data_IF_345885636596
#
_entry.id   IF_345885636596
#
_cell.length_a   1.000
_cell.length_b   1.000
_cell.length_c   1.000
_cell.angle_alpha   90.00
_cell.angle_beta   90.00
_cell.angle_gamma   90.00
#
_symmetry.space_group_name_H-M   'P 1'
#
loop_
_entity.id
_entity.type
_entity.pdbx_description
1 polymer ?
#
# COMPACT_ATOMS: atom_id res chain seq x y z
N UNK A 1 -29.13 9.32 4.45
CA UNK A 1 -28.10 9.00 4.77
C UNK A 1 -26.80 10.51 5.35
N UNK A 2 -26.29 10.19 6.11
CA UNK A 2 -25.29 10.72 6.72
C UNK A 2 -24.44 11.55 5.76
N UNK A 3 -23.96 12.72 5.45
CA UNK A 3 -23.12 13.40 4.44
C UNK A 3 -21.79 13.35 4.95
N UNK A 4 -21.27 12.27 6.06
CA UNK A 4 -19.80 12.97 6.60
C UNK A 4 -19.17 12.15 6.70
N UNK A 5 -19.13 11.00 5.93
CA UNK A 5 -18.09 9.88 5.64
C UNK A 5 -17.75 9.32 4.01
N UNK A 6 -18.58 10.59 3.40
CA UNK A 6 -18.27 10.29 1.69
C UNK A 6 -16.55 10.52 1.25
N UNK A 7 -16.37 9.82 0.97
CA UNK A 7 -14.88 9.63 0.21
C UNK A 7 -15.18 9.94 -1.54
N UNK A 8 -13.88 10.51 -2.39
CA UNK A 8 -14.40 11.21 -3.80
C UNK A 8 -12.95 10.80 -3.90
N UNK A 9 -13.21 9.47 -5.05
CA UNK A 9 -12.04 9.37 -5.67
C UNK A 9 -12.51 9.14 -7.24
N UNK A 10 -11.33 9.46 -7.84
CA UNK A 10 -11.03 9.61 -9.62
C UNK A 10 -10.54 8.54 -9.99
N UNK A 11 -11.12 7.79 -11.04
CA UNK A 11 -10.46 6.60 -11.66
C UNK A 11 -10.15 6.91 -13.31
N UNK A 12 -8.97 6.87 -13.81
CA UNK A 12 -8.80 6.73 -14.90
C UNK A 12 -8.09 4.97 -15.82
N UNK A 13 -8.36 4.29 -14.67
CA UNK A 13 -8.00 2.93 -15.22
C UNK A 13 -9.02 1.68 -14.85
N UNK A 14 -8.40 0.67 -14.12
CA UNK A 14 -9.63 -0.26 -13.58
C UNK A 14 -10.42 -0.58 -12.90
N UNK A 15 -10.40 0.73 -12.02
CA UNK A 15 -11.45 0.71 -10.94
C UNK A 15 -12.87 1.15 -12.07
N UNK A 16 -12.85 1.52 -13.39
CA UNK A 16 -14.40 1.72 -13.97
C UNK A 16 -14.72 0.13 -14.88
N UNK A 17 -13.42 -0.25 -14.75
CA UNK A 17 -14.01 -1.85 -14.75
C UNK A 17 -15.57 -2.52 -14.28
N UNK A 18 -16.47 -3.02 -15.34
CA UNK A 18 -17.86 -3.45 -14.41
C UNK A 18 -17.64 -4.24 -13.33
N UNK A 19 -16.31 -5.25 -13.81
CA UNK A 19 -16.12 -6.69 -12.83
C UNK A 19 -15.62 -6.00 -11.74
N UNK A 20 -14.92 -5.37 -11.77
CA UNK A 20 -14.48 -4.37 -10.42
C UNK A 20 -15.67 -3.59 -9.69
N UNK A 21 -16.42 -2.98 -10.31
CA UNK A 21 -16.90 -1.84 -8.82
C UNK A 21 -17.96 -2.79 -8.47
N UNK A 22 -18.89 -3.42 -9.56
CA UNK A 22 -19.92 -4.63 -9.11
C UNK A 22 -19.61 -5.51 -7.88
N UNK A 23 -18.29 -5.65 -7.75
CA UNK A 23 -18.19 -6.83 -6.99
C UNK A 23 -17.57 -6.31 -5.65
N UNK A 24 -16.73 -5.26 -6.18
CA UNK A 24 -15.85 -4.38 -4.34
C UNK A 24 -16.39 -3.50 -4.27
N UNK A 25 -17.25 -2.49 -4.78
CA UNK A 25 -17.64 -1.29 -4.13
C UNK A 25 -19.36 -1.63 -3.98
N UNK A 26 -19.84 -0.48 -3.17
CA UNK A 26 -21.43 -0.64 -2.69
C UNK A 26 -22.20 -0.77 -4.26
N UNK A 27 -23.29 -1.73 -3.75
CA UNK A 27 -24.43 -2.12 -4.98
C UNK A 27 -24.79 -0.48 -5.10
N UNK A 28 -24.70 0.23 -4.61
CA UNK A 28 -25.13 1.69 -5.00
C UNK A 28 -24.46 2.56 -5.39
N UNK A 29 -23.35 2.67 -5.20
CA UNK A 29 -22.13 3.41 -5.44
C UNK A 29 -22.08 4.13 -6.55
N UNK A 30 -21.97 5.96 -6.29
CA UNK A 30 -22.46 6.67 -7.29
C UNK A 30 -21.39 6.64 -7.97
N UNK A 31 -21.47 7.01 -9.47
CA UNK A 31 -20.96 7.06 -10.15
C UNK A 31 -21.12 8.09 -11.59
N UNK A 32 -20.14 8.90 -11.94
CA UNK A 32 -20.46 9.96 -12.85
C UNK A 32 -19.05 10.31 -13.58
N UNK A 33 -19.33 10.88 -14.68
CA UNK A 33 -18.25 11.20 -16.10
C UNK A 33 -17.59 12.18 -15.31
N UNK A 34 -16.52 12.39 -15.68
CA UNK A 34 -15.46 13.33 -14.80
C UNK A 34 -14.03 13.78 -15.60
N UNK A 35 -13.66 14.31 -15.36
CA UNK A 35 -12.24 15.14 -15.68
C UNK A 35 -11.10 15.67 -15.09
N UNK A 36 -10.27 15.40 -15.23
CA UNK A 36 -9.06 15.94 -14.09
C UNK A 36 -7.86 16.62 -15.40
N UNK A 37 -8.16 17.90 -14.88
CA UNK A 37 -7.54 18.94 -15.69
C UNK A 37 -5.75 18.82 -15.14
N UNK A 38 -5.72 19.04 -16.33
CA UNK A 38 -3.84 20.00 -16.07
C UNK A 38 -2.68 18.61 -15.45
N UNK A 39 -3.57 17.54 -15.89
CA UNK A 39 -2.53 15.91 -16.41
C UNK A 39 -2.96 14.83 -17.51
N UNK A 40 -1.66 14.60 -17.68
CA UNK A 40 -1.74 13.63 -18.98
C UNK A 40 -1.99 12.20 -18.39
N UNK A 41 -2.44 11.86 -19.24
CA UNK A 41 -2.81 10.03 -18.86
C UNK A 41 -1.51 9.52 -20.08
N UNK A 42 -0.56 9.05 -19.68
CA UNK A 42 0.71 8.11 -19.71
C UNK A 42 1.04 6.74 -19.69
N UNK A 43 1.95 6.33 -20.52
CA UNK A 43 2.13 4.83 -20.04
C UNK A 43 3.65 4.74 -19.69
N UNK A 44 4.03 4.14 -18.97
CA UNK A 44 5.54 3.72 -18.82
C UNK A 44 6.49 2.18 -19.47
N UNK A 45 7.33 2.20 -19.72
CA UNK A 45 7.93 1.47 -20.01
C UNK A 45 7.45 -0.58 -19.19
N UNK A 46 6.42 0.04 -18.41
CA UNK A 46 6.05 -1.58 -17.69
C UNK A 46 4.53 -1.51 -18.36
N UNK A 47 4.17 -0.66 -19.17
CA UNK A 47 3.06 -0.26 -19.72
C UNK A 47 1.92 -0.54 -18.90
N UNK A 48 2.19 0.06 -17.72
CA UNK A 48 1.14 0.91 -16.80
C UNK A 48 0.83 2.05 -16.50
N UNK A 49 -0.53 2.60 -16.39
CA UNK A 49 -0.74 3.84 -16.59
C UNK A 49 -0.19 4.75 -15.57
N UNK A 50 0.27 6.41 -15.55
CA UNK A 50 0.14 6.97 -14.55
C UNK A 50 -0.11 8.21 -15.07
N UNK A 51 0.31 9.49 -14.23
CA UNK A 51 -0.14 11.16 -14.48
C UNK A 51 1.02 11.65 -14.50
N UNK A 52 0.94 12.37 -15.49
CA UNK A 52 2.04 13.26 -15.90
C UNK A 52 1.32 14.95 -15.69
N UNK A 53 1.78 15.86 -14.68
CA UNK A 53 1.56 17.59 -14.83
C UNK A 53 1.86 17.76 -15.97
N UNK A 54 0.69 17.95 -16.82
CA UNK A 54 1.02 18.95 -18.23
C UNK A 54 -0.92 19.71 -18.42
N UNK A 55 -0.52 20.91 -18.15
CA UNK A 55 -1.73 21.75 -18.53
C UNK A 55 -2.29 22.26 -19.75
N UNK A 56 -1.48 21.56 -20.80
CA UNK A 56 -2.45 21.32 -22.21
C UNK A 56 -3.11 20.30 -22.15
N UNK A 57 -3.17 19.24 -21.25
CA UNK A 57 -3.78 18.14 -21.21
C UNK A 57 -5.18 17.99 -19.86
N UNK A 58 -5.98 16.98 -20.62
CA UNK A 58 -7.17 16.88 -19.48
C UNK A 58 -7.10 15.19 -19.75
N UNK A 59 -7.22 14.72 -18.57
CA UNK A 59 -7.83 12.91 -18.49
C UNK A 59 -9.44 12.72 -18.52
N UNK A 60 -10.03 12.28 -18.96
CA UNK A 60 -10.96 11.58 -18.74
C UNK A 60 -11.56 10.58 -18.04
N UNK A 61 -11.98 10.29 -17.19
CA UNK A 61 -12.39 8.93 -15.83
C UNK A 61 -13.84 9.35 -15.36
N UNK A 62 -14.06 8.71 -14.49
CA UNK A 62 -15.00 8.08 -13.35
C UNK A 62 -14.75 8.96 -12.21
N UNK A 63 -15.82 9.56 -12.11
CA UNK A 63 -15.99 9.97 -10.05
C UNK A 63 -17.11 8.63 -9.69
N UNK A 64 -16.11 8.47 -8.53
CA UNK A 64 -17.01 7.73 -7.43
C UNK A 64 -16.94 8.25 -6.17
N UNK A 65 -17.99 7.82 -5.45
CA UNK A 65 -18.86 7.87 -3.98
C UNK A 65 -18.34 7.01 -3.10
N UNK A 66 -17.19 6.74 -2.51
CA UNK A 66 -16.85 5.66 -1.83
C UNK A 66 -16.93 5.68 -0.61
N UNK A 67 -16.50 4.47 0.54
CA UNK A 67 -16.75 4.69 1.85
C UNK A 67 -15.11 4.43 2.16
N UNK A 68 -14.99 4.70 3.49
CA UNK A 68 -13.32 4.13 3.99
C UNK A 68 -12.91 3.09 3.64
N UNK A 69 -13.63 2.08 4.10
CA UNK A 69 -13.74 0.37 4.04
C UNK A 69 -12.94 0.43 2.35
N UNK A 70 -13.94 0.95 0.97
CA UNK A 70 -13.65 0.91 -0.22
C UNK A 70 -12.34 1.39 -0.57
N UNK A 71 -11.79 3.01 -0.26
CA UNK A 71 -10.64 3.29 -0.20
C UNK A 71 -9.63 2.65 0.75
N UNK A 72 -9.42 2.06 1.69
CA UNK A 72 -8.07 0.83 1.85
C UNK A 72 -8.49 -0.18 0.98
N UNK A 73 -9.52 -0.81 0.36
CA UNK A 73 -9.52 -1.96 -0.59
C UNK A 73 -8.79 -1.64 -1.69
N UNK A 74 -9.34 -0.55 -2.19
CA UNK A 74 -8.68 0.27 -3.43
C UNK A 74 -6.69 0.39 -3.63
N UNK A 75 -6.58 0.59 -1.95
CA UNK A 75 -5.02 1.17 -1.56
C UNK A 75 -4.59 -0.34 -1.29
N UNK A 76 -5.09 -1.58 -1.05
CA UNK A 76 -4.59 -3.05 -1.68
C UNK A 76 -4.45 -3.21 -2.85
N UNK A 77 -5.30 -3.15 -3.70
CA UNK A 77 -5.26 -3.15 -4.89
C UNK A 77 -4.92 -2.40 -6.10
N UNK A 78 -4.23 -1.33 -5.88
CA UNK A 78 -3.27 0.00 -6.37
C UNK A 78 -1.71 -0.22 -5.30
N UNK A 79 -1.56 -1.33 -4.68
CA UNK A 79 -1.04 -1.85 -4.41
C UNK A 79 -0.13 -0.67 -3.52
N UNK A 80 -0.36 -0.22 -2.49
CA UNK A 80 -0.32 1.46 -1.99
C UNK A 80 1.10 1.16 -0.94
N UNK A 81 2.44 1.81 -1.15
CA UNK A 81 2.66 3.14 -1.81
C UNK A 81 2.77 2.79 -3.15
N UNK A 82 2.99 1.84 -3.74
CA UNK A 82 3.48 1.95 -5.19
C UNK A 82 2.98 2.53 -6.67
N UNK A 83 1.06 2.79 -5.84
CA UNK A 83 0.75 3.94 -6.65
C UNK A 83 0.45 4.30 -5.68
N UNK A 84 1.04 5.74 -5.64
CA UNK A 84 0.66 6.97 -4.28
C UNK A 84 -0.67 7.65 -4.61
N UNK A 85 -1.48 7.81 -3.85
CA UNK A 85 -2.58 8.57 -3.71
C UNK A 85 -2.29 10.08 -3.28
N UNK A 86 -3.01 11.07 -4.15
CA UNK A 86 -2.80 12.66 -3.95
C UNK A 86 -3.99 13.21 -3.97
N UNK A 87 -4.59 14.52 -3.86
CA UNK A 87 -5.90 15.11 -3.93
C UNK A 87 -5.91 16.10 -4.97
N UNK A 88 -6.70 16.15 -6.00
CA UNK A 88 -6.86 17.08 -7.04
C UNK A 88 -8.30 17.53 -7.55
N UNK A 89 -8.91 18.76 -7.81
CA UNK A 89 -10.16 18.61 -8.23
C UNK A 89 -10.32 18.78 -10.03
N UNK A 90 -11.69 17.69 -9.82
CA UNK A 90 -12.13 17.58 -11.18
C UNK A 90 -13.06 18.65 -11.51
N UNK A 91 -13.69 18.08 -12.78
CA UNK A 91 -15.44 18.80 -13.01
C UNK A 91 -15.74 17.26 -13.40
N UNK A 92 -17.06 17.36 -13.38
CA UNK A 92 -18.29 16.52 -13.48
C UNK A 92 -19.05 16.98 -14.62
N UNK A 93 -18.84 15.71 -15.51
CA UNK A 93 -19.23 16.44 -17.03
C UNK A 93 -20.64 16.34 -17.18
N UNK A 94 -21.13 15.73 -16.49
CA UNK A 94 -22.93 15.88 -16.20
C UNK A 94 -23.50 17.17 -15.41
N UNK A 95 -22.69 17.66 -15.07
CA UNK A 95 -23.64 19.26 -14.48
C UNK A 95 -22.73 20.41 -14.49
N UNK A 96 -20.92 20.18 -14.86
CA UNK A 96 -20.29 21.09 -14.69
C UNK A 96 -19.87 21.37 -13.37
N UNK A 97 -19.99 20.36 -12.46
CA UNK A 97 -19.84 20.81 -10.84
C UNK A 97 -17.84 20.63 -10.83
N UNK A 98 -17.17 21.44 -10.33
CA UNK A 98 -16.01 21.33 -9.55
C UNK A 98 -15.74 20.39 -8.43
N UNK A 99 -15.74 19.37 -8.38
CA UNK A 99 -15.49 18.65 -7.09
C UNK A 99 -14.06 18.57 -6.62
N UNK A 100 -13.42 19.47 -5.28
CA UNK A 100 -12.59 19.27 -4.45
C UNK A 100 -12.24 17.92 -3.65
N UNK A 101 -10.82 18.02 -3.52
CA UNK A 101 -10.12 16.74 -2.76
C UNK A 101 -10.59 15.34 -3.04
N UNK A 102 -10.85 15.70 -3.98
CA UNK A 102 -11.11 14.07 -4.29
C UNK A 102 -9.73 13.31 -4.27
N UNK A 103 -9.54 12.07 -4.07
CA UNK A 103 -8.26 11.19 -4.02
C UNK A 103 -8.24 10.84 -5.55
N UNK A 104 -6.92 10.60 -6.19
CA UNK A 104 -6.45 9.70 -7.61
C UNK A 104 -5.21 8.84 -7.35
N UNK A 105 -5.16 7.77 -8.01
CA UNK A 105 -4.31 7.22 -7.42
C UNK A 105 -3.14 7.68 -8.67
N UNK A 106 -1.51 7.51 -8.27
CA UNK A 106 -0.52 7.56 -9.74
C UNK A 106 0.59 6.80 -9.46
N UNK A 107 1.52 6.32 -10.11
CA UNK A 107 2.71 6.05 -9.78
C UNK A 107 3.54 6.30 -10.40
N UNK A 108 5.18 6.66 -9.97
CA UNK A 108 6.22 6.90 -10.47
C UNK A 108 6.23 6.24 -11.62
N UNK A 109 7.03 6.78 -12.39
CA UNK A 109 7.53 6.77 -13.81
C UNK A 109 8.57 5.26 -13.65
N UNK A 110 8.37 4.06 -14.53
CA UNK A 110 9.45 3.18 -15.04
C UNK A 110 10.03 3.59 -15.99
N UNK A 111 11.60 4.00 -16.12
CA UNK A 111 12.23 3.79 -17.54
C UNK A 111 11.53 5.29 -18.14
N UNK A 112 10.92 5.66 -19.17
CA UNK A 112 10.68 6.26 -20.25
C UNK A 112 8.95 6.26 -20.30
N UNK A 113 8.27 7.50 -20.11
CA UNK A 113 7.18 7.52 -20.49
C UNK A 113 6.70 8.12 -21.63
N UNK A 114 5.36 7.99 -22.00
CA UNK A 114 4.52 8.84 -23.87
C UNK A 114 3.06 8.51 -23.34
N UNK A 115 2.30 9.57 -23.71
CA UNK A 115 0.97 9.77 -23.61
C UNK A 115 0.67 8.31 -24.31
N UNK A 116 -0.26 8.29 -23.47
CA UNK A 116 -1.95 6.88 -23.62
C UNK A 116 -2.16 6.83 -24.99
N UNK A 117 -2.46 6.11 -25.89
CA UNK A 117 -3.02 5.86 -26.82
C UNK A 117 -4.82 6.27 -26.63
N UNK A 118 -5.69 6.88 -27.01
CA UNK A 118 -6.88 7.29 -26.54
C UNK A 118 -7.75 5.85 -26.33
N UNK A 119 -7.74 4.81 -27.23
CA UNK A 119 -8.16 3.58 -27.14
C UNK A 119 -7.28 2.68 -26.49
N UNK A 120 -6.78 3.48 -25.41
CA UNK A 120 -5.89 2.12 -24.21
C UNK A 120 -7.17 2.38 -23.22
N UNK A 121 -8.23 1.50 -23.02
CA UNK A 121 -9.42 2.21 -21.74
C UNK A 121 -8.13 1.34 -20.31
N UNK A 122 -7.87 0.43 -20.42
CA UNK A 122 -7.21 -0.32 -19.14
C UNK A 122 -5.79 -0.63 -19.86
N UNK A 123 -4.92 -0.83 -18.58
CA UNK A 123 -3.42 -0.90 -18.86
C UNK A 123 -3.75 -2.37 -19.45
N UNK A 124 -2.62 -2.62 -20.98
CA UNK A 124 -2.37 -3.76 -21.02
C UNK A 124 -1.65 -4.65 -20.33
N UNK A 125 -0.98 -4.67 -19.11
CA UNK A 125 -0.24 -5.40 -19.01
C UNK A 125 -0.43 -6.64 -19.29
N UNK A 126 0.37 -7.92 -19.35
CA UNK A 126 -0.26 -9.09 -19.27
C UNK A 126 -0.08 -9.93 -17.89
N UNK A 127 0.00 -9.08 -16.81
CA UNK A 127 -0.54 -9.22 -15.54
C UNK A 127 -1.52 -8.51 -14.83
N UNK A 128 -2.59 -7.91 -15.86
CA UNK A 128 -3.70 -6.78 -15.62
C UNK A 128 -4.86 -7.76 -16.30
N UNK A 129 -5.04 -9.24 -16.41
CA UNK A 129 -6.10 -10.44 -17.09
C UNK A 129 -7.04 -10.12 -16.16
N UNK A 130 -8.49 -10.42 -16.68
CA UNK A 130 -9.54 -10.50 -15.96
C UNK A 130 -9.49 -11.51 -14.25
N UNK A 131 -7.86 -12.64 -14.65
CA UNK A 131 -7.82 -13.50 -13.53
C UNK A 131 -7.38 -12.95 -12.60
N UNK A 132 -6.41 -12.00 -12.85
CA UNK A 132 -5.85 -11.00 -11.07
C UNK A 132 -7.01 -10.17 -10.76
N UNK A 133 -8.07 -9.83 -11.45
CA UNK A 133 -9.13 -9.22 -10.80
C UNK A 133 -10.27 -10.33 -10.30
N UNK A 134 -10.31 -11.10 -10.82
CA UNK A 134 -11.05 -12.49 -10.27
C UNK A 134 -10.65 -12.95 -8.74
N UNK A 135 -9.22 -12.73 -8.48
CA UNK A 135 -8.29 -13.32 -8.02
C UNK A 135 -8.43 -12.60 -6.79
N UNK A 136 -8.63 -11.24 -6.58
CA UNK A 136 -8.44 -9.96 -5.75
C UNK A 136 -9.75 -10.48 -5.23
N UNK A 137 -10.54 -10.21 -5.78
CA UNK A 137 -12.33 -10.54 -5.58
C UNK A 137 -12.62 -11.23 -4.54
N UNK A 138 -11.54 -12.62 -4.95
CA UNK A 138 -11.94 -13.68 -4.44
C UNK A 138 -11.34 -13.73 -3.16
N UNK A 139 -9.95 -13.13 -3.05
CA UNK A 139 -8.74 -12.55 -1.69
C UNK A 139 -9.79 -11.84 -0.81
N UNK A 140 -10.52 -10.75 -1.24
CA UNK A 140 -11.40 -9.48 -0.65
C UNK A 140 -12.49 -10.56 0.22
N UNK A 141 -12.89 -11.04 -0.44
CA UNK A 141 -14.15 -11.65 0.15
C UNK A 141 -13.77 -12.78 1.31
N UNK A 142 -12.98 -13.68 0.95
CA UNK A 142 -12.14 -14.69 1.97
C UNK A 142 -11.79 -14.06 3.37
N UNK A 143 -10.81 -12.91 3.16
CA UNK A 143 -10.32 -11.88 4.15
C UNK A 143 -11.43 -11.23 4.59
N UNK A 144 -12.72 -10.87 4.49
CA UNK A 144 -13.75 -9.82 4.66
C UNK A 144 -13.69 -9.91 6.48
N UNK A 145 -13.64 -10.46 7.18
CA UNK A 145 -13.39 -10.86 8.84
C UNK A 145 -12.30 -10.55 9.46
N UNK A 146 -10.74 -10.35 8.56
CA UNK A 146 -9.40 -10.20 8.91
C UNK A 146 -9.39 -8.62 8.94
N UNK A 147 -8.64 -8.49 10.24
CA UNK A 147 -8.52 -7.08 10.71
C UNK A 147 -7.49 -6.09 9.58
N UNK A 148 -7.39 -4.54 9.27
CA UNK A 148 -6.27 -4.02 8.75
C UNK A 148 -5.13 -4.22 9.50
N UNK A 149 -4.15 -4.27 9.09
CA UNK A 149 -2.95 -4.34 9.52
C UNK A 149 -1.56 -3.26 8.77
N UNK A 150 -1.58 -2.26 9.24
CA UNK A 150 0.32 -1.90 9.14
C UNK A 150 1.42 -2.80 9.47
N UNK A 151 1.82 -3.25 8.83
CA UNK A 151 3.15 -4.28 9.90
C UNK A 151 4.88 -3.36 9.21
N UNK A 152 5.80 -3.21 10.30
CA UNK A 152 7.05 -2.59 10.13
C UNK A 152 8.27 -3.30 10.80
N UNK A 153 9.01 -3.22 10.12
CA UNK A 153 10.12 -4.33 10.54
C UNK A 153 11.45 -3.31 10.47
N UNK A 154 12.43 -2.72 11.54
CA UNK A 154 13.75 -2.41 11.87
C UNK A 154 14.49 -3.24 11.83
N UNK A 155 15.67 -2.40 11.26
CA UNK A 155 16.62 -2.91 11.19
C UNK A 155 18.19 -1.61 11.39
N UNK A 156 18.87 -1.99 12.10
CA UNK A 156 19.99 -0.96 12.23
C UNK A 156 21.24 -1.44 10.69
N UNK A 157 21.79 -0.23 10.75
CA UNK A 157 21.98 -0.04 8.79
C UNK A 157 23.32 1.02 9.38
N UNK A 158 24.47 0.73 8.57
CA UNK A 158 25.74 1.72 8.57
C UNK A 158 25.12 3.30 7.56
N UNK A 159 26.35 3.62 8.26
CA UNK A 159 25.77 5.37 7.17
C UNK A 159 25.76 4.86 5.81
N UNK A 160 27.21 3.84 5.33
CA UNK A 160 27.02 3.71 3.68
C UNK A 160 25.41 3.08 3.26
N UNK A 161 25.40 2.22 4.22
CA UNK A 161 23.82 1.51 3.82
C UNK A 161 22.68 2.38 3.71
N UNK A 162 22.67 3.45 4.61
CA UNK A 162 21.41 4.17 4.94
C UNK A 162 21.87 5.27 3.40
N UNK A 163 23.19 5.93 3.08
CA UNK A 163 22.83 6.42 1.75
C UNK A 163 22.53 5.90 0.67
N UNK A 164 22.58 4.43 0.65
CA UNK A 164 22.17 3.67 -0.67
C UNK A 164 20.88 3.56 -0.17
N UNK A 165 20.08 3.73 1.10
CA UNK A 165 18.87 3.80 1.09
C UNK A 165 17.84 5.24 0.68
N UNK A 166 18.82 6.16 0.89
CA UNK A 166 18.29 7.58 0.89
C UNK A 166 18.01 7.68 -0.87
N UNK A 167 18.98 7.13 -1.83
CA UNK A 167 18.63 7.57 -3.01
C UNK A 167 17.92 6.71 -3.90
N UNK A 168 17.11 6.05 -3.51
CA UNK A 168 15.89 4.86 -3.77
C UNK A 168 14.79 6.26 -4.38
N UNK A 169 14.64 5.85 -5.72
CA UNK A 169 13.42 6.20 -6.37
C UNK A 169 12.01 5.47 -6.05
N UNK A 170 12.34 4.07 -6.13
CA UNK A 170 11.37 3.26 -5.90
C UNK A 170 11.56 2.47 -5.11
N UNK A 171 11.25 2.26 -3.87
CA UNK A 171 11.87 1.77 -3.08
C UNK A 171 11.17 0.32 -2.26
N UNK A 172 10.57 0.01 -3.13
CA UNK A 172 9.52 -0.85 -3.22
C UNK A 172 9.59 -2.22 -3.54
N UNK A 173 9.76 -3.42 -2.45
CA UNK A 173 10.26 -4.86 -2.20
C UNK A 173 8.93 -6.01 -2.41
N UNK A 174 9.09 -6.84 -2.81
CA UNK A 174 7.95 -7.78 -2.06
C UNK A 174 9.00 -8.64 -0.53
N UNK A 175 8.46 -9.18 0.51
CA UNK A 175 8.47 -10.27 1.60
C UNK A 175 8.29 -11.16 1.16
N UNK A 176 9.15 -12.24 0.73
CA UNK A 176 8.60 -13.68 0.62
C UNK A 176 9.28 -14.43 2.08
N UNK A 177 7.88 -15.28 2.36
CA UNK A 177 8.29 -16.17 3.83
C UNK A 177 8.24 -17.44 3.02
N UNK A 178 9.20 -18.14 2.82
CA UNK A 178 8.76 -19.54 2.39
C UNK A 178 8.91 -20.91 3.00
N UNK A 179 8.49 -21.59 4.02
CA UNK A 179 8.69 -22.58 4.91
C UNK A 179 9.07 -23.71 3.99
N UNK A 180 10.50 -24.42 4.23
CA UNK A 180 11.02 -25.05 3.40
C UNK A 180 9.99 -26.71 3.78
N UNK A 181 9.68 -26.71 5.01
CA UNK A 181 8.87 -27.99 5.45
C UNK A 181 7.64 -28.27 4.98
N UNK A 182 6.85 -27.15 4.89
CA UNK A 182 5.33 -27.61 4.95
C UNK A 182 4.73 -26.80 3.35
N UNK A 183 5.97 -26.69 2.35
CA UNK A 183 6.09 -25.87 1.29
C UNK A 183 4.89 -25.07 1.06
N UNK A 184 4.41 -24.25 2.00
CA UNK A 184 3.86 -22.68 2.10
C UNK A 184 4.62 -21.68 1.93
N UNK A 185 4.03 -20.57 0.76
CA UNK A 185 4.79 -19.56 1.07
C UNK A 185 3.76 -18.58 1.08
N UNK A 186 4.61 -17.16 1.46
CA UNK A 186 3.79 -16.03 1.48
C UNK A 186 4.60 -15.02 1.22
N UNK A 187 4.04 -14.10 0.06
CA UNK A 187 4.30 -13.04 -0.31
C UNK A 187 3.62 -11.69 -0.23
N UNK A 188 4.47 -10.33 0.89
CA UNK A 188 3.58 -9.34 1.31
C UNK A 188 4.48 -8.18 0.84
N UNK A 189 3.94 -7.42 0.16
CA UNK A 189 4.28 -5.84 -0.40
C UNK A 189 4.69 -5.22 0.69
N UNK A 190 6.16 -4.91 0.63
CA UNK A 190 6.48 -3.74 1.80
C UNK A 190 7.26 -2.98 0.92
N UNK A 191 7.69 -1.41 1.58
CA UNK A 191 8.49 -0.22 1.37
C UNK A 191 9.59 -0.07 1.96
N UNK A 192 10.89 -0.29 1.62
CA UNK A 192 11.87 0.22 2.95
C UNK A 192 11.96 1.92 2.68
N UNK A 193 12.29 2.24 4.41
CA UNK A 193 12.64 3.64 4.71
C UNK A 193 13.96 3.41 5.42
N UNK A 194 14.44 4.76 4.26
CA UNK A 194 15.67 4.74 5.47
C UNK A 194 15.30 5.66 6.45
N UNK A 195 15.99 5.60 7.73
CA UNK A 195 15.26 6.13 9.35
C UNK A 195 16.48 6.60 9.73
N UNK A 196 16.37 8.00 10.66
CA UNK A 196 17.33 8.20 11.30
C UNK A 196 17.08 8.53 13.17
N UNK A 197 17.30 7.59 14.23
CA UNK A 197 16.72 7.62 15.41
C UNK A 197 18.08 8.19 16.49
N UNK A 198 17.95 8.63 17.71
CA UNK A 198 19.24 8.98 18.51
C UNK A 198 20.59 8.98 18.15
N UNK A 199 20.70 9.41 16.89
CA UNK A 199 21.86 9.31 16.03
C UNK A 199 22.17 7.74 15.73
N UNK A 200 21.52 7.09 15.59
CA UNK A 200 21.18 5.92 14.77
C UNK A 200 21.03 5.54 13.43
N UNK A 201 21.25 4.82 12.51
CA UNK A 201 20.61 4.67 11.59
C UNK A 201 19.84 3.42 11.40
N UNK A 202 18.82 3.62 10.68
CA UNK A 202 17.89 2.26 10.99
C UNK A 202 17.01 2.15 9.10
N UNK A 203 16.80 0.96 8.57
CA UNK A 203 16.03 0.48 7.44
C UNK A 203 15.09 0.12 7.85
N UNK A 204 13.50 0.70 7.86
CA UNK A 204 12.29 0.47 8.02
C UNK A 204 11.75 -0.16 6.80
N UNK A 205 11.45 -1.43 7.04
CA UNK A 205 10.35 -2.04 6.45
C UNK A 205 9.06 -1.72 6.83
N UNK A 206 8.13 -1.67 5.86
CA UNK A 206 6.55 -1.38 6.16
C UNK A 206 5.92 -1.75 5.15
N UNK A 207 4.85 -2.13 5.19
CA UNK A 207 3.70 -2.50 4.50
C UNK A 207 2.18 -2.15 4.93
N UNK A 208 1.11 -1.63 4.21
CA UNK A 208 0.16 -0.55 4.35
C UNK A 208 -0.97 -1.41 4.34
N UNK A 209 -2.14 -0.90 5.18
CA UNK A 209 -3.17 -1.81 4.55
C UNK A 209 -3.38 -3.14 4.45
N UNK A 210 -2.61 -4.20 4.95
CA UNK A 210 -2.96 -5.32 4.84
C UNK A 210 -4.08 -5.92 5.87
N UNK A 211 -4.88 -6.53 4.82
CA UNK A 211 -6.12 -7.63 5.39
C UNK A 211 -5.61 -9.29 5.71
N UNK A 212 -5.11 -8.95 7.39
CA UNK A 212 -4.66 -10.79 7.10
C UNK A 212 -4.64 -11.20 9.04
N UNK A 213 -3.88 -11.95 9.16
CA UNK A 213 -4.07 -11.49 10.56
C UNK A 213 -2.19 -11.98 10.80
N UNK A 214 -1.76 -11.53 10.42
CA UNK A 214 -0.36 -11.60 10.28
C UNK A 214 0.63 -10.29 11.51
N UNK A 215 0.24 -10.68 12.69
CA UNK A 215 1.16 -9.60 13.39
C UNK A 215 2.28 -9.49 13.92
N UNK A 216 3.13 -8.74 14.67
CA UNK A 216 4.52 -8.15 14.96
C UNK A 216 4.80 -9.90 15.49
N UNK A 217 4.46 -10.15 16.19
CA UNK A 217 4.83 -11.62 17.03
C UNK A 217 4.82 -12.61 15.95
N UNK A 218 4.20 -12.64 15.09
CA UNK A 218 4.33 -13.44 13.62
C UNK A 218 5.61 -13.27 13.31
N UNK A 219 5.45 -12.18 12.88
CA UNK A 219 6.90 -11.67 12.08
C UNK A 219 8.27 -12.04 12.73
N UNK A 220 8.37 -11.54 14.09
CA UNK A 220 9.23 -12.00 15.31
C UNK A 220 9.44 -13.24 15.07
N UNK A 221 8.51 -14.38 15.69
CA UNK A 221 8.80 -15.87 15.32
C UNK A 221 9.77 -16.00 13.93
N UNK A 222 8.89 -15.78 12.82
CA UNK A 222 9.36 -15.89 11.20
C UNK A 222 11.04 -16.23 11.27
N UNK A 223 11.04 -14.53 11.39
CA UNK A 223 12.70 -14.35 11.48
C UNK A 223 13.52 -14.54 12.28
N UNK A 224 13.12 -15.25 13.68
CA UNK A 224 13.81 -15.57 14.73
C UNK A 224 14.32 -17.38 14.59
N UNK A 225 13.10 -17.45 14.05
CA UNK A 225 12.97 -19.50 13.31
C UNK A 225 12.73 -20.26 14.85
N UNK A 226 11.50 -19.53 15.58
CA UNK A 226 10.97 -19.90 16.67
C UNK A 226 9.39 -20.44 16.45
N UNK A 227 9.27 -20.76 14.96
CA UNK A 227 7.99 -21.61 14.59
C UNK A 227 8.18 -22.78 14.70
N UNK A 228 7.33 -23.82 15.73
CA UNK A 228 7.43 -25.30 15.82
C UNK A 228 7.10 -25.87 14.56
N UNK A 229 7.75 -26.60 14.12
CA UNK A 229 7.54 -27.36 12.92
C UNK A 229 7.62 -26.64 11.41
N UNK A 230 8.43 -25.12 10.94
CA UNK A 230 8.56 -24.44 9.92
C UNK A 230 9.90 -24.33 10.15
N UNK A 231 10.20 -24.19 8.83
CA UNK A 231 11.82 -23.70 8.48
C UNK A 231 11.28 -22.16 7.46
N UNK A 232 11.28 -21.33 7.78
CA UNK A 232 11.46 -20.21 7.14
C UNK A 232 12.52 -19.54 6.40
N UNK A 233 12.50 -19.66 5.04
CA UNK A 233 13.61 -19.08 4.28
C UNK A 233 12.98 -17.51 3.69
N UNK A 234 13.61 -17.03 4.16
CA UNK A 234 13.01 -15.65 3.76
C UNK A 234 14.01 -14.55 2.69
N UNK A 235 13.24 -14.16 1.48
CA UNK A 235 13.92 -12.78 0.53
C UNK A 235 13.21 -11.77 0.63
N UNK A 236 13.96 -11.02 0.64
CA UNK A 236 13.86 -9.69 0.33
C UNK A 236 14.35 -9.18 -1.38
N UNK A 237 12.89 -9.26 -1.96
CA UNK A 237 13.10 -9.54 -3.72
C UNK A 237 12.97 -7.86 -3.42
N UNK A 238 13.72 -6.86 -4.48
CA UNK A 238 13.26 -5.64 -5.09
C UNK A 238 12.59 -5.92 -6.45
N UNK A 239 11.27 -4.82 -6.64
CA UNK A 239 10.28 -4.95 -7.40
C UNK A 239 10.88 -3.80 -8.79
N UNK A 240 12.07 -3.24 -7.84
CA UNK A 240 12.94 -2.24 -8.98
C UNK A 240 14.40 -2.47 -8.91
N UNK A 241 15.27 -1.63 -9.87
CA UNK A 241 16.47 -1.72 -10.05
C UNK A 241 17.34 -1.37 -8.40
N UNK A 242 17.54 -2.27 -7.71
CA UNK A 242 18.27 -2.29 -6.13
C UNK A 242 18.79 -3.50 -5.76
N UNK A 243 19.49 -3.03 -4.39
CA UNK A 243 20.17 -4.67 -4.15
C UNK A 243 20.01 -4.15 -2.56
N UNK A 244 19.55 -5.45 -1.60
CA UNK A 244 19.59 -5.48 -0.25
C UNK A 244 19.83 -6.50 0.50
N UNK A 245 21.03 -6.78 0.18
CA UNK A 245 22.31 -8.14 0.60
C UNK A 245 22.28 -7.97 1.86
N UNK A 246 22.99 -6.66 2.05
CA UNK A 246 23.38 -6.46 3.45
C UNK A 246 22.13 -6.59 4.61
N UNK A 247 20.92 -6.61 4.00
CA UNK A 247 20.01 -7.09 5.35
C UNK A 247 19.77 -8.70 4.93
N UNK A 248 19.69 -9.57 4.01
CA UNK A 248 19.87 -10.86 3.62
C UNK A 248 19.59 -11.82 5.10
N UNK A 249 20.81 -11.46 5.38
CA UNK A 249 20.96 -12.34 6.75
C UNK A 249 20.92 -11.79 8.31
N UNK A 250 20.35 -10.35 8.11
CA UNK A 250 20.55 -9.29 9.05
C UNK A 250 18.92 -9.97 10.16
N UNK A 251 19.44 -10.07 11.20
CA UNK A 251 18.25 -10.05 12.06
C UNK A 251 17.65 -8.59 12.35
N UNK A 252 16.32 -8.37 12.51
CA UNK A 252 15.76 -7.09 12.75
C UNK A 252 16.24 -6.62 14.34
N UNK A 253 15.91 -5.42 14.36
CA UNK A 253 15.91 -5.22 16.30
C UNK A 253 14.76 -5.03 16.43
N UNK A 254 13.38 -4.57 15.81
CA UNK A 254 12.23 -4.25 16.59
C UNK A 254 10.94 -4.79 15.37
N UNK A 255 10.04 -5.40 15.81
CA UNK A 255 8.45 -5.94 14.71
C UNK A 255 7.45 -4.86 15.39
N UNK A 256 6.72 -4.07 14.72
CA UNK A 256 6.02 -3.57 15.11
C UNK A 256 4.68 -3.71 13.76
N UNK A 257 3.48 -3.94 14.75
CA UNK A 257 2.24 -3.98 13.95
C UNK A 257 0.86 -2.59 14.34
N UNK A 258 0.47 -1.89 13.62
CA UNK A 258 -0.54 -1.33 13.69
C UNK A 258 -1.96 -2.33 13.73
N UNK A 259 -2.58 -2.32 14.32
CA UNK A 259 -4.17 -2.75 14.22
C UNK A 259 -5.72 -2.29 13.98
N UNK A 260 -5.86 -2.49 13.54
CA UNK A 260 -7.59 -1.64 13.28
C UNK A 260 -8.24 -2.60 13.85
N UNK A 261 -9.27 -2.46 14.82
CA UNK A 261 -10.40 -3.08 15.73
C UNK A 261 -11.50 -1.92 16.36
N UNK A 262 -12.46 -2.26 15.38
CA UNK A 262 -13.42 -1.54 15.82
C UNK A 262 -14.31 -1.54 16.97
N UNK A 263 -14.25 -2.79 17.53
CA UNK A 263 -14.90 -3.40 18.97
C UNK A 263 -13.77 -2.45 20.04
N UNK A 264 -12.82 -1.94 19.91
CA UNK A 264 -12.02 -1.49 20.65
C UNK A 264 -12.22 -0.25 20.84
N UNK A 265 -12.35 0.53 22.00
CA UNK A 265 -12.85 2.24 22.43
C UNK A 265 -11.45 2.72 23.09
N UNK A 266 -10.27 2.08 23.25
CA UNK A 266 -9.43 2.97 23.37
C UNK A 266 -7.87 2.24 22.80
N UNK A 267 -7.29 3.30 22.51
CA UNK A 267 -5.90 2.46 21.95
C UNK A 267 -5.36 1.63 23.43
N UNK A 268 -4.82 0.35 22.47
CA UNK A 268 -3.83 -0.36 23.73
C UNK A 268 -2.30 -0.43 23.21
N UNK A 269 -1.63 -1.00 23.18
CA UNK A 269 -0.32 -0.90 23.14
C UNK A 269 0.09 -2.56 24.10
N UNK A 270 0.57 -3.52 23.39
CA UNK A 270 1.13 -4.99 23.30
C UNK A 270 2.68 -4.77 23.18
N UNK A 271 3.27 -5.76 24.20
CA UNK A 271 5.00 -5.79 23.66
C UNK A 271 5.09 -7.21 23.86
N UNK A 272 5.94 -7.74 23.69
CA UNK A 272 6.72 -9.19 23.27
C UNK A 272 7.95 -9.10 23.49
N UNK A 273 8.42 -10.02 24.46
CA UNK A 273 10.12 -9.71 24.16
C UNK A 273 10.86 -8.80 24.19
N UNK A 274 10.29 -7.54 24.25
CA UNK A 274 10.84 -6.21 23.90
C UNK A 274 11.57 -6.25 22.64
N UNK A 275 10.86 -7.15 21.67
CA UNK A 275 10.90 -6.98 20.20
C UNK A 275 9.97 -6.87 19.07
N UNK A 276 8.49 -7.55 19.62
CA UNK A 276 7.70 -6.97 19.16
C UNK A 276 6.94 -6.46 19.54
N UNK A 277 6.08 -5.29 18.73
CA UNK A 277 4.90 -4.33 19.35
C UNK A 277 3.73 -4.50 18.73
N UNK A 278 2.38 -4.58 19.20
CA UNK A 278 1.35 -4.16 18.47
C UNK A 278 0.55 -3.25 19.18
N UNK A 279 -0.07 -1.98 18.28
CA UNK A 279 -0.59 -0.71 18.61
C UNK A 279 -2.12 -1.37 18.07
N UNK A 280 -2.83 -0.93 19.08
CA UNK A 280 -4.66 -1.58 18.43
C UNK A 280 -5.33 -0.28 18.66
N UNK A 281 -5.67 0.14 17.13
CA UNK A 281 -6.54 0.94 17.66
C UNK A 281 -8.21 0.88 17.12
N UNK A 282 -8.72 1.69 17.79
CA UNK A 282 -10.40 1.86 17.14
C UNK A 282 -10.78 1.99 15.42
N UNK A 283 -10.12 2.84 14.98
CA UNK A 283 -9.88 2.84 13.60
C UNK A 283 -8.59 3.51 12.93
N UNK A 284 -8.46 3.44 11.90
CA UNK A 284 -7.42 3.74 11.16
C UNK A 284 -7.91 5.51 10.67
N UNK A 285 -6.62 6.00 10.70
CA UNK A 285 -6.60 7.28 10.27
C UNK A 285 -6.62 6.84 8.37
N UNK A 286 -7.29 7.38 7.50
CA UNK A 286 -7.26 7.21 6.14
C UNK A 286 -5.95 7.46 5.64
N UNK A 287 -4.89 8.39 6.23
CA UNK A 287 -3.80 8.90 5.85
C UNK A 287 -2.65 7.88 6.11
N UNK A 288 -2.26 7.28 5.25
CA UNK A 288 -1.00 6.16 6.18
C UNK A 288 0.12 7.10 6.30
N UNK A 289 0.26 7.89 6.07
CA UNK A 289 1.69 8.65 6.96
C UNK A 289 1.26 8.97 8.46
N UNK A 290 0.21 9.37 8.68
CA UNK A 290 -0.05 9.42 9.91
C UNK A 290 0.11 8.07 10.72
N UNK A 291 0.19 7.26 10.05
CA UNK A 291 -0.24 5.77 10.62
C UNK A 291 1.03 5.38 10.70
N UNK A 292 2.06 5.70 9.86
CA UNK A 292 3.54 5.55 9.60
C UNK A 292 4.65 6.18 10.72
N UNK A 293 3.73 7.27 10.87
CA UNK A 293 3.98 8.37 11.88
C UNK A 293 3.97 8.18 13.49
N UNK A 294 3.07 7.25 13.90
CA UNK A 294 2.53 6.65 14.85
C UNK A 294 3.19 5.37 15.16
N UNK A 295 3.94 4.58 14.54
CA UNK A 295 5.25 3.69 14.46
C UNK A 295 5.84 3.62 14.77
N UNK A 296 6.48 5.29 14.14
CA UNK A 296 8.29 5.97 14.18
C UNK A 296 8.14 6.19 15.25
N UNK A 297 7.33 7.29 15.78
CA UNK A 297 7.08 7.39 17.42
C UNK A 297 7.39 6.27 18.02
N UNK A 298 6.55 5.29 18.11
CA UNK A 298 6.68 4.43 19.27
C UNK A 298 7.89 3.23 19.00
N UNK A 299 8.68 3.76 18.00
CA UNK A 299 9.84 3.17 17.97
C UNK A 299 11.23 3.93 18.57
N UNK A 300 11.02 5.43 18.37
CA UNK A 300 11.78 6.01 19.07
C UNK A 300 11.40 5.91 20.38
N UNK A 301 10.50 5.95 20.56
CA UNK A 301 10.71 5.82 22.34
C UNK A 301 10.49 4.31 23.10
N UNK A 302 11.07 3.52 22.11
CA UNK A 302 11.42 1.89 22.78
C UNK A 302 12.49 1.10 22.18
N UNK A 303 13.54 2.25 21.08
CA UNK A 303 15.23 1.68 21.32
C UNK A 303 15.79 2.60 21.88
N UNK A 304 16.86 1.58 22.62
CA UNK A 304 17.98 1.88 23.28
C UNK A 304 19.25 2.17 22.47
#
# INVERSE_FOLDING_TARGET
>A
MNKKNTIYLFSYGTIQDELFYKNLLSENVVRRPAILNGYAKCIDDSEYFLLKKDIAHQVEGTLFEITEEELFMIDRWEMFPQYQRFQANIIATDTNEIIEDVYVYTRLEYGKYYLAPKEMQFSKSPNENEQNLRAFIALEKESADFPLLDNAILFEVSDEELEKLNVLTHPYLALILDDQINKNYLVEPYSIFALKIKNKNYALLISFGRKNNLNSIFYFQAFEGKINGVEVQRTLKPLYEFNLDFLADRKPLKYISLRRDLNENQPKFGEYENKAYEIVLKDFDIDPFKRLDLIIRTLEENIE
#
